data_IF_108984714645
#
_entry.id   IF_108984714645
#
_cell.length_a   1.000
_cell.length_b   1.000
_cell.length_c   1.000
_cell.angle_alpha   90.00
_cell.angle_beta   90.00
_cell.angle_gamma   90.00
#
_symmetry.space_group_name_H-M   'P 1'
#
loop_
_entity.id
_entity.type
_entity.pdbx_description
1 polymer ?
#
# COMPACT_ATOMS: atom_id res chain seq x y z
N UNK A 1 1.96 -20.67 -1.94
CA UNK A 1 2.02 -21.17 -0.45
C UNK A 1 1.61 -22.57 -0.15
N UNK A 2 0.05 -22.55 0.01
CA UNK A 2 -0.38 -24.02 0.51
C UNK A 2 -0.25 -24.94 -0.62
N UNK A 3 0.48 -24.93 -1.78
CA UNK A 3 1.09 -26.06 -2.81
C UNK A 3 2.04 -26.67 -2.18
N UNK A 4 3.69 -25.86 -1.61
CA UNK A 4 4.46 -25.56 -1.42
C UNK A 4 4.34 -26.72 -0.14
N UNK A 5 3.24 -26.31 0.94
CA UNK A 5 3.29 -26.43 2.02
C UNK A 5 2.99 -27.85 2.14
N UNK A 6 1.72 -28.17 1.07
CA UNK A 6 1.42 -29.90 1.10
C UNK A 6 2.68 -30.68 0.30
N UNK A 7 3.26 -30.32 -0.32
CA UNK A 7 4.47 -30.80 -0.94
C UNK A 7 5.01 -31.79 0.38
N UNK A 8 5.90 -30.45 0.82
CA UNK A 8 6.59 -30.65 1.85
C UNK A 8 6.37 -31.82 2.88
N UNK A 9 5.10 -31.59 3.49
CA UNK A 9 4.28 -32.47 4.04
C UNK A 9 4.00 -34.05 3.55
N UNK A 10 4.02 -34.18 1.91
CA UNK A 10 4.02 -34.91 1.60
C UNK A 10 5.14 -36.02 1.65
N UNK A 11 6.05 -34.90 1.25
CA UNK A 11 7.64 -35.70 1.11
C UNK A 11 8.10 -36.24 3.28
N UNK A 12 7.08 -35.90 4.08
CA UNK A 12 7.43 -36.31 5.23
C UNK A 12 8.65 -35.34 6.20
N UNK A 13 8.40 -33.97 5.37
CA UNK A 13 9.42 -33.37 6.71
C UNK A 13 8.73 -32.66 7.33
N UNK A 14 9.25 -32.56 8.74
CA UNK A 14 8.72 -32.39 10.06
C UNK A 14 9.51 -30.66 10.15
N UNK A 15 8.79 -29.99 10.78
CA UNK A 15 9.25 -28.34 11.00
C UNK A 15 9.15 -28.13 12.81
N UNK A 16 10.61 -27.54 13.21
CA UNK A 16 10.61 -27.03 13.79
C UNK A 16 9.21 -26.07 14.84
N UNK A 17 8.88 -25.01 13.88
CA UNK A 17 7.85 -24.05 14.33
C UNK A 17 6.76 -24.42 13.62
N UNK A 18 5.44 -24.22 13.98
CA UNK A 18 4.19 -24.54 12.99
C UNK A 18 4.18 -23.13 11.97
N UNK A 19 4.45 -23.50 11.17
CA UNK A 19 3.47 -23.17 9.93
C UNK A 19 2.25 -22.30 9.66
N UNK A 20 2.16 -21.73 10.51
CA UNK A 20 0.26 -20.35 10.10
C UNK A 20 0.35 -20.65 8.69
N UNK A 21 -1.10 -20.54 8.50
CA UNK A 21 -1.53 -19.74 7.14
C UNK A 21 -2.77 -19.03 6.90
N UNK A 22 -2.58 -17.92 6.93
CA UNK A 22 -3.45 -16.69 7.29
C UNK A 22 -4.17 -16.08 6.28
N UNK A 23 -5.70 -16.48 5.97
CA UNK A 23 -6.43 -15.18 4.42
C UNK A 23 -6.73 -14.52 5.00
N UNK A 24 -6.28 -13.32 4.68
CA UNK A 24 -7.08 -11.73 5.60
C UNK A 24 -7.70 -11.10 4.56
N UNK A 25 -8.58 -10.53 4.85
CA UNK A 25 -9.17 -9.35 4.09
C UNK A 25 -8.59 -8.30 4.04
N UNK A 26 -9.48 -7.31 3.17
CA UNK A 26 -8.80 -6.12 2.91
C UNK A 26 -6.78 -5.58 3.17
N UNK A 27 -6.52 -6.09 2.30
CA UNK A 27 -4.69 -5.65 1.97
C UNK A 27 -4.81 -4.55 1.25
N UNK A 28 -5.12 -5.01 0.19
CA UNK A 28 -5.02 -3.95 -0.99
C UNK A 28 -5.95 -2.48 -0.73
N UNK A 29 -6.73 -2.32 0.89
CA UNK A 29 -7.34 -1.09 1.44
C UNK A 29 -6.77 -0.81 2.49
N UNK A 30 -5.62 -1.25 3.29
CA UNK A 30 -5.14 -0.75 4.50
C UNK A 30 -5.41 -1.96 5.53
N UNK A 31 -5.87 -2.88 5.09
CA UNK A 31 -6.27 -4.09 6.15
C UNK A 31 -6.96 -3.64 7.57
N UNK A 32 -7.59 -2.60 7.65
CA UNK A 32 -8.28 -1.91 8.75
C UNK A 32 -9.48 -2.78 9.23
N UNK A 33 -10.07 -3.41 8.38
CA UNK A 33 -11.58 -5.00 9.28
C UNK A 33 -10.65 -5.65 9.11
N UNK A 34 -9.39 -6.28 8.79
CA UNK A 34 -9.10 -7.25 8.53
C UNK A 34 -7.33 -7.33 9.15
N UNK A 35 -6.42 -7.77 8.69
CA UNK A 35 -5.37 -7.77 10.26
C UNK A 35 -4.82 -6.99 10.80
N UNK A 36 -5.74 -5.73 10.84
CA UNK A 36 -5.64 -4.63 12.00
C UNK A 36 -6.26 -5.50 12.86
N UNK A 37 -7.40 -6.07 12.75
CA UNK A 37 -8.41 -6.00 13.77
C UNK A 37 -7.96 -7.49 14.80
N UNK A 38 -7.63 -8.45 13.83
CA UNK A 38 -6.59 -9.70 14.03
C UNK A 38 -5.63 -9.68 14.91
N UNK A 39 -4.33 -8.54 14.66
CA UNK A 39 -3.26 -8.39 15.63
C UNK A 39 -4.07 -8.18 16.79
N UNK A 40 -4.55 -7.58 16.93
CA UNK A 40 -5.38 -7.47 18.71
C UNK A 40 -6.05 -8.26 19.19
N UNK A 41 -5.95 -9.18 18.78
CA UNK A 41 -7.00 -10.63 19.11
C UNK A 41 -6.11 -11.48 20.24
N UNK A 42 -6.42 -12.28 21.27
CA UNK A 42 -5.38 -13.01 22.31
C UNK A 42 -5.04 -14.35 20.98
N UNK A 43 -5.92 -14.67 19.94
CA UNK A 43 -5.65 -15.73 18.72
C UNK A 43 -4.36 -15.93 17.95
N UNK A 44 -4.25 -14.31 17.65
CA UNK A 44 -2.96 -14.33 17.13
C UNK A 44 -1.51 -14.05 18.33
N UNK A 45 -2.12 -13.69 18.87
CA UNK A 45 -0.72 -13.90 20.11
C UNK A 45 -0.34 -15.24 20.39
N UNK A 46 -1.66 -15.71 20.25
CA UNK A 46 -1.07 -17.50 20.54
C UNK A 46 -0.35 -18.21 19.25
N UNK A 47 -0.20 -17.25 18.30
CA UNK A 47 0.45 -17.59 17.13
C UNK A 47 2.15 -17.90 17.49
N UNK A 48 2.47 -16.78 18.76
CA UNK A 48 3.83 -16.48 18.73
C UNK A 48 4.68 -16.34 17.32
N UNK A 49 4.03 -16.12 16.24
CA UNK A 49 5.18 -15.77 15.06
C UNK A 49 6.15 -15.09 15.49
N UNK A 50 7.05 -15.13 14.67
CA UNK A 50 8.52 -14.99 14.27
C UNK A 50 8.70 -13.85 13.56
N UNK A 51 7.98 -14.28 12.45
CA UNK A 51 8.09 -13.45 10.93
C UNK A 51 7.46 -14.04 9.98
N UNK A 52 6.82 -13.18 9.06
CA UNK A 52 5.75 -13.22 8.45
C UNK A 52 6.58 -13.66 6.77
N UNK A 53 5.83 -14.36 5.92
CA UNK A 53 6.37 -14.10 4.51
C UNK A 53 4.87 -13.54 3.81
N UNK A 54 4.94 -12.68 2.95
CA UNK A 54 3.83 -12.03 2.22
C UNK A 54 3.88 -11.77 0.60
N UNK A 55 3.08 -11.61 0.07
CA UNK A 55 2.69 -11.75 -1.29
C UNK A 55 4.66 -11.68 -2.14
N UNK A 56 4.36 -11.94 -3.08
CA UNK A 56 6.14 -11.91 -3.91
C UNK A 56 5.71 -11.64 -5.19
N UNK A 57 6.61 -11.19 -6.14
CA UNK A 57 6.83 -10.91 -7.66
C UNK A 57 7.34 -12.32 -8.62
N UNK A 58 6.55 -12.85 -9.39
CA UNK A 58 7.41 -14.23 -10.55
C UNK A 58 8.83 -13.26 -10.99
N UNK A 59 9.50 -14.10 -10.82
CA UNK A 59 11.05 -13.64 -11.78
C UNK A 59 11.02 -14.09 -12.82
N UNK A 60 10.75 -13.78 -13.94
CA UNK A 60 11.08 -13.85 -15.28
C UNK A 60 12.81 -14.80 -15.87
N UNK A 61 13.54 -15.12 -14.76
CA UNK A 61 14.70 -15.85 -15.04
C UNK A 61 14.57 -17.26 -14.18
N UNK A 62 16.01 -17.79 -13.88
CA UNK A 62 15.57 -19.11 -13.02
C UNK A 62 16.48 -18.43 -11.36
N UNK A 63 15.16 -17.50 -10.82
CA UNK A 63 16.02 -16.75 -9.30
C UNK A 63 14.88 -16.31 -8.49
N UNK A 64 15.16 -16.07 -7.16
CA UNK A 64 13.74 -15.84 -6.48
C UNK A 64 14.29 -14.56 -6.24
N UNK A 65 12.92 -13.66 -6.54
CA UNK A 65 13.53 -11.99 -5.90
C UNK A 65 13.01 -11.99 -4.14
N UNK A 66 14.19 -11.46 -3.47
CA UNK A 66 13.43 -11.50 -2.38
C UNK A 66 13.67 -10.07 -1.76
N UNK A 67 12.82 -9.67 -0.94
CA UNK A 67 12.52 -8.41 -0.78
C UNK A 67 12.24 -8.50 0.75
N UNK A 68 12.69 -7.53 1.40
CA UNK A 68 13.26 -7.47 2.81
C UNK A 68 12.58 -5.96 3.60
N UNK A 69 11.55 -5.51 3.00
CA UNK A 69 11.36 -3.85 3.03
C UNK A 69 9.76 -3.79 2.53
N UNK A 70 8.94 -3.15 2.70
CA UNK A 70 8.02 -2.22 2.07
C UNK A 70 8.02 -1.06 2.16
N UNK A 71 7.26 0.21 1.61
CA UNK A 71 6.59 1.14 2.40
C UNK A 71 5.82 1.42 2.87
N UNK A 72 5.40 2.03 3.29
CA UNK A 72 4.20 2.54 4.44
C UNK A 72 3.11 3.36 3.74
N UNK A 73 1.93 2.82 3.39
CA UNK A 73 1.01 3.80 2.00
C UNK A 73 0.46 4.72 3.43
N UNK A 74 -0.04 6.27 2.74
CA UNK A 74 -0.53 7.39 3.46
C UNK A 74 -1.93 7.70 2.75
N UNK A 75 -2.74 7.56 3.45
CA UNK A 75 -4.06 7.97 2.64
C UNK A 75 -4.44 9.04 3.33
N UNK A 76 -4.23 10.30 2.77
CA UNK A 76 -4.79 11.85 3.38
C UNK A 76 -6.05 12.08 2.64
N UNK A 77 -6.75 12.65 3.57
CA UNK A 77 -8.05 13.42 3.19
C UNK A 77 -7.89 15.01 3.26
N UNK A 78 -7.74 15.58 2.22
CA UNK A 78 -7.91 17.28 2.18
C UNK A 78 -9.36 17.62 2.45
N UNK A 79 -10.03 18.62 2.83
CA UNK A 79 -11.32 19.18 3.22
C UNK A 79 -11.00 20.95 2.52
N UNK A 80 -11.49 21.11 1.63
CA UNK A 80 -11.38 22.63 1.01
C UNK A 80 -12.71 23.58 1.04
N UNK A 81 -12.86 24.38 2.10
CA UNK A 81 -14.00 25.29 2.34
C UNK A 81 -13.68 26.37 1.96
N UNK A 82 -14.77 27.10 1.66
CA UNK A 82 -14.73 28.95 1.01
C UNK A 82 -16.34 29.27 0.73
N UNK A 83 -16.48 30.43 0.34
CA UNK A 83 -17.79 31.34 0.09
C UNK A 83 -18.47 31.24 -0.68
N UNK A 84 -19.99 30.81 -0.46
CA UNK A 84 -21.29 30.29 -1.43
C UNK A 84 -21.35 31.43 -2.07
N UNK A 85 -22.26 31.26 -3.10
CA UNK A 85 -22.36 32.62 -3.87
C UNK A 85 -23.45 31.89 -4.94
N UNK A 86 -24.57 33.12 -5.58
CA UNK A 86 -25.32 33.09 -6.77
C UNK A 86 -24.17 32.91 -8.17
N UNK A 87 -24.09 31.79 -8.86
CA UNK A 87 -22.90 31.82 -10.05
C UNK A 87 -22.92 33.29 -10.76
N UNK A 88 -23.98 34.13 -11.06
CA UNK A 88 -23.69 35.64 -11.45
C UNK A 88 -22.78 36.30 -10.87
N UNK A 89 -21.95 36.11 -9.60
CA UNK A 89 -20.78 36.70 -8.96
C UNK A 89 -19.97 36.06 -9.19
N UNK A 90 -18.53 36.87 -9.23
CA UNK A 90 -17.98 36.39 -9.13
C UNK A 90 -17.10 36.30 -7.46
N UNK A 91 -17.59 35.12 -7.23
CA UNK A 91 -17.67 35.16 -5.46
C UNK A 91 -15.80 34.59 -5.55
N UNK A 92 -15.04 35.00 -4.32
CA UNK A 92 -13.89 35.04 -4.41
C UNK A 92 -13.72 33.73 -3.00
N UNK A 93 -12.44 33.22 -2.83
CA UNK A 93 -12.20 32.51 -2.05
C UNK A 93 -12.68 31.07 -1.82
N UNK A 94 -13.30 30.36 -2.89
CA UNK A 94 -14.66 29.70 -2.87
C UNK A 94 -13.47 28.16 -2.37
N UNK A 95 -14.80 27.09 -2.01
CA UNK A 95 -13.83 25.92 -2.15
C UNK A 95 -12.94 25.06 -3.15
N UNK A 96 -13.53 25.22 -4.54
CA UNK A 96 -13.28 25.00 -5.76
C UNK A 96 -12.02 25.30 -5.92
N UNK A 97 -11.78 26.88 -5.90
CA UNK A 97 -10.34 27.30 -6.49
C UNK A 97 -9.61 26.84 -5.36
N UNK A 98 -9.34 26.78 -4.09
CA UNK A 98 -8.63 26.11 -2.96
C UNK A 98 -8.28 25.01 -3.39
N UNK A 99 -9.18 23.85 -3.28
CA UNK A 99 -9.28 22.53 -4.03
C UNK A 99 -8.20 22.57 -5.52
N UNK A 100 -8.36 22.92 -6.36
CA UNK A 100 -7.74 23.03 -8.05
C UNK A 100 -6.17 23.43 -7.57
N UNK A 101 -5.87 24.51 -6.66
CA UNK A 101 -3.82 24.60 -6.16
C UNK A 101 -3.79 23.63 -5.70
N UNK A 102 -4.51 22.70 -4.26
CA UNK A 102 -4.09 21.51 -3.95
C UNK A 102 -3.80 20.36 -5.10
N UNK A 103 -4.71 20.11 -5.70
CA UNK A 103 -4.68 18.90 -6.72
C UNK A 103 -3.54 19.57 -7.46
N UNK A 104 -3.37 20.59 -8.24
CA UNK A 104 -1.84 21.04 -8.76
C UNK A 104 -0.92 20.82 -8.22
N UNK A 105 -0.82 20.61 -7.29
CA UNK A 105 0.40 20.82 -5.85
C UNK A 105 0.51 19.07 -6.22
N UNK A 106 -0.18 18.67 -5.71
CA UNK A 106 -0.39 17.05 -5.80
C UNK A 106 0.25 16.43 -7.09
N UNK A 107 -0.22 16.58 -8.17
CA UNK A 107 0.28 16.32 -9.65
C UNK A 107 1.44 16.74 -9.85
N UNK A 108 2.02 18.04 -9.40
CA UNK A 108 3.10 18.49 -9.78
C UNK A 108 4.29 17.79 -9.33
N UNK A 109 3.52 17.41 -7.73
CA UNK A 109 4.77 15.99 -7.14
C UNK A 109 5.10 14.76 -7.88
N UNK A 110 3.52 14.36 -8.55
CA UNK A 110 3.47 13.25 -8.95
C UNK A 110 4.90 13.25 -10.10
N UNK A 111 4.44 14.00 -10.51
CA UNK A 111 5.13 14.06 -12.10
C UNK A 111 6.53 14.19 -11.75
N UNK A 112 6.90 15.29 -10.60
CA UNK A 112 8.70 15.15 -10.66
C UNK A 112 8.98 13.97 -10.19
N UNK A 113 8.31 13.32 -9.24
CA UNK A 113 8.81 11.57 -8.91
C UNK A 113 9.27 10.89 -9.90
N UNK A 114 8.06 10.78 -10.52
CA UNK A 114 8.03 10.53 -11.85
C UNK A 114 9.33 10.54 -12.56
N UNK A 115 9.19 11.95 -13.36
CA UNK A 115 10.60 12.18 -13.62
C UNK A 115 12.06 11.84 -13.22
N UNK A 116 12.41 11.82 -11.91
CA UNK A 116 13.14 10.97 -11.24
C UNK A 116 13.56 9.89 -11.61
N UNK A 117 12.66 9.21 -11.40
CA UNK A 117 12.43 7.78 -11.68
C UNK A 117 13.48 7.23 -13.12
N UNK A 118 12.34 8.46 -14.34
CA UNK A 118 12.25 8.37 -15.55
C UNK A 118 14.25 8.88 -15.95
N UNK A 119 14.79 9.43 -15.32
CA UNK A 119 16.04 10.32 -14.95
C UNK A 119 17.10 8.88 -15.01
N UNK A 120 16.82 7.89 -13.68
CA UNK A 120 17.79 7.53 -13.36
C UNK A 120 17.53 5.49 -13.66
N UNK A 121 18.08 4.69 -14.56
CA UNK A 121 17.40 3.39 -14.85
C UNK A 121 18.32 2.75 -13.75
N UNK A 122 18.99 3.38 -12.50
CA UNK A 122 19.13 2.42 -11.13
C UNK A 122 18.44 2.34 -10.52
N UNK A 123 17.16 3.33 -10.66
CA UNK A 123 16.11 3.85 -9.56
C UNK A 123 14.80 2.37 -9.77
N UNK A 124 14.40 2.22 -9.01
CA UNK A 124 13.38 1.49 -9.24
C UNK A 124 12.60 1.96 -8.28
N UNK A 125 10.64 1.83 -8.15
CA UNK A 125 9.85 1.97 -7.78
C UNK A 125 9.87 2.62 -6.63
N UNK A 126 10.39 1.98 -5.43
CA UNK A 126 10.38 1.79 -3.99
C UNK A 126 11.33 3.04 -3.84
N UNK A 127 12.25 3.66 -4.68
CA UNK A 127 13.08 4.43 -4.44
C UNK A 127 12.80 6.40 -4.81
N UNK A 128 11.52 6.21 -5.16
CA UNK A 128 10.35 7.10 -5.42
C UNK A 128 9.03 7.79 -4.56
N UNK A 129 8.30 8.11 -4.60
CA UNK A 129 7.29 8.37 -3.59
C UNK A 129 5.92 8.15 -4.98
N UNK A 130 5.25 7.48 -4.78
CA UNK A 130 3.80 7.91 -5.33
C UNK A 130 2.77 7.88 -5.31
N UNK A 131 2.17 9.09 -6.06
CA UNK A 131 0.53 9.76 -5.01
C UNK A 131 -0.54 9.64 -6.15
N UNK A 132 -1.15 8.72 -6.06
CA UNK A 132 -2.65 8.60 -6.81
C UNK A 132 -3.92 9.81 -6.03
N UNK A 133 -4.46 10.53 -6.78
CA UNK A 133 -5.71 11.27 -6.32
C UNK A 133 -6.79 10.21 -6.97
N UNK A 134 -7.49 9.73 -5.70
CA UNK A 134 -8.69 8.46 -5.98
C UNK A 134 -10.26 8.92 -5.84
N UNK A 135 -10.24 9.87 -5.23
CA UNK A 135 -11.67 10.82 -5.11
C UNK A 135 -11.62 12.27 -5.08
N UNK A 136 -12.20 12.90 -5.34
CA UNK A 136 -13.15 14.31 -5.65
C UNK A 136 -13.98 15.03 -4.71
#
# INVERSE_FOLDING_TARGET
YLEAVRRLKSEGHRFPRTIHMTFVPDEEVGGHKGMELFVKRPEFQALRAGFALDEGLANPTDAFTVFYSERSPWWIRVTSTGKPGHASRFIEDTAAEKLHKVVNSILAFREKERQRLQANPHLKEGAVTSVNLTKL
#
